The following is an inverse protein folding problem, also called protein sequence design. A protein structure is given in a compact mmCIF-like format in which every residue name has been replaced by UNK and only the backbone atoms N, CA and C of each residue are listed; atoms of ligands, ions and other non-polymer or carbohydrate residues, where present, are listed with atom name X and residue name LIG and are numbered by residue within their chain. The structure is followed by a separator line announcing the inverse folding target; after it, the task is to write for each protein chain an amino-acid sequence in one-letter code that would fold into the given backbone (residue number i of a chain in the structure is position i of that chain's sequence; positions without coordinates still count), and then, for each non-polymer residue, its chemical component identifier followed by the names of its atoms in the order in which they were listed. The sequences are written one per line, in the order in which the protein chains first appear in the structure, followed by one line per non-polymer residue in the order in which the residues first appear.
data_IF_346678568536
#
_entry.id   IF_346678568536
#
_cell.length_a   1.000
_cell.length_b   1.000
_cell.length_c   1.000
_cell.angle_alpha   90.00
_cell.angle_beta   90.00
_cell.angle_gamma   90.00
#
_symmetry.space_group_name_H-M   'P 1'
#
loop_
_entity.id
_entity.type
_entity.pdbx_description
1 polymer ?
#
# COMPACT_ATOMS: atom_id res chain seq x y z
N UNK A 1 -0.56 -41.29 9.71
CA UNK A 1 -0.96 -39.59 10.07
C UNK A 1 -1.99 -39.22 8.78
N UNK A 2 -2.85 -38.60 8.77
CA UNK A 2 -3.40 -37.67 8.27
C UNK A 2 -2.93 -36.96 7.45
N UNK A 3 -2.59 -35.88 6.22
CA UNK A 3 -2.67 -34.76 6.38
C UNK A 3 -3.37 -33.59 5.98
N UNK A 4 -2.96 -32.76 7.07
CA UNK A 4 -4.41 -31.55 7.14
C UNK A 4 -4.52 -30.42 5.83
N UNK A 5 -5.97 -30.50 5.64
CA UNK A 5 -6.14 -30.33 4.48
C UNK A 5 -7.19 -28.95 4.95
N UNK A 6 -6.88 -27.54 4.45
CA UNK A 6 -7.49 -26.53 4.70
C UNK A 6 -9.03 -25.98 3.91
N UNK A 7 -9.94 -26.19 3.86
CA UNK A 7 -11.33 -26.31 3.07
C UNK A 7 -11.08 -24.98 2.82
N UNK A 8 -10.79 -23.97 3.30
CA UNK A 8 -10.98 -22.53 2.52
C UNK A 8 -9.88 -22.41 1.62
N UNK A 9 -8.67 -22.81 1.05
CA UNK A 9 -7.59 -22.70 0.55
C UNK A 9 -7.72 -21.64 -0.72
N UNK A 10 -8.64 -21.93 -0.98
CA UNK A 10 -9.32 -21.12 -2.64
C UNK A 10 -9.65 -19.60 -2.23
N UNK A 11 -10.17 -19.57 -0.86
CA UNK A 11 -10.65 -18.22 -0.17
C UNK A 11 -9.51 -17.56 0.26
N UNK A 12 -8.09 -18.76 0.75
CA UNK A 12 -6.63 -18.03 1.01
C UNK A 12 -5.99 -17.23 -0.25
N UNK A 13 -5.87 -18.21 -1.21
CA UNK A 13 -5.85 -17.82 -3.00
C UNK A 13 -6.24 -16.41 -2.69
N UNK A 14 -7.46 -16.53 -3.01
CA UNK A 14 -8.46 -14.92 -3.56
C UNK A 14 -7.87 -14.43 -3.03
N UNK A 15 -7.92 -14.15 -1.78
CA UNK A 15 -7.22 -12.99 -0.38
C UNK A 15 -6.07 -12.31 -1.03
N UNK A 16 -4.87 -13.10 -0.63
CA UNK A 16 -3.74 -13.03 -1.82
C UNK A 16 -3.22 -12.07 -2.67
N UNK A 17 -4.33 -12.64 -3.99
CA UNK A 17 -4.78 -11.91 -4.96
C UNK A 17 -5.13 -10.57 -4.72
N UNK A 18 -5.92 -10.33 -4.10
CA UNK A 18 -6.30 -9.06 -3.81
C UNK A 18 -5.40 -8.45 -2.78
N UNK A 19 -4.81 -9.12 -2.32
CA UNK A 19 -4.21 -7.87 -1.61
C UNK A 19 -2.46 -7.38 -2.25
N UNK A 20 -2.24 -8.30 -3.44
CA UNK A 20 -1.31 -7.66 -4.28
C UNK A 20 -1.34 -6.53 -5.38
N UNK A 21 -2.93 -6.84 -5.63
CA UNK A 21 -3.67 -6.01 -6.39
C UNK A 21 -3.48 -4.60 -5.67
N UNK A 22 -4.06 -5.24 -4.73
CA UNK A 22 -4.14 -3.91 -3.59
C UNK A 22 -2.70 -2.68 -3.37
N UNK A 23 -1.73 -3.71 -2.94
CA UNK A 23 0.24 -2.76 -3.31
C UNK A 23 0.14 -2.15 -4.51
N UNK A 24 -0.18 -2.76 -5.56
CA UNK A 24 0.05 -2.55 -6.99
C UNK A 24 -1.07 -1.30 -6.98
N UNK A 25 -1.98 -0.82 -6.71
CA UNK A 25 -2.74 0.05 -7.21
C UNK A 25 -2.34 1.24 -6.20
N UNK A 26 -1.93 0.61 -4.52
CA UNK A 26 -1.20 1.95 -3.30
C UNK A 26 -0.06 2.37 -4.20
N UNK A 27 1.01 1.60 -4.94
CA UNK A 27 2.09 1.92 -4.93
C UNK A 27 2.08 2.34 -6.85
N UNK A 28 1.44 2.74 -7.62
CA UNK A 28 0.90 3.21 -8.77
C UNK A 28 0.29 4.76 -8.45
N UNK A 29 -0.46 4.73 -6.93
CA UNK A 29 -0.90 6.51 -6.38
C UNK A 29 0.07 6.76 -5.71
N UNK A 30 1.20 6.24 -4.99
CA UNK A 30 2.22 7.04 -4.39
C UNK A 30 3.07 7.30 -5.43
N UNK A 31 3.39 6.88 -6.32
CA UNK A 31 3.73 7.13 -7.66
C UNK A 31 3.55 8.39 -8.26
N UNK A 32 2.31 8.54 -8.51
CA UNK A 32 1.60 9.15 -8.95
C UNK A 32 1.77 10.92 -8.09
N UNK A 33 1.90 10.80 -7.08
CA UNK A 33 1.66 11.76 -6.16
C UNK A 33 3.37 12.55 -6.11
N UNK A 34 4.15 11.40 -6.16
CA UNK A 34 5.65 12.06 -5.97
C UNK A 34 5.24 12.55 -7.38
N UNK A 35 5.37 12.17 -8.86
CA UNK A 35 5.33 12.78 -10.05
C UNK A 35 4.74 13.72 -9.88
N UNK A 36 3.67 14.62 -9.01
CA UNK A 36 3.06 15.96 -9.15
C UNK A 36 3.77 16.43 -7.84
N UNK A 37 4.32 16.08 -7.23
CA UNK A 37 5.70 17.01 -6.28
C UNK A 37 6.56 17.43 -7.09
N UNK A 38 6.98 16.60 -8.01
CA UNK A 38 8.48 16.76 -8.51
C UNK A 38 7.46 18.12 -9.50
N UNK A 39 6.62 18.01 -10.50
CA UNK A 39 5.97 19.06 -11.15
C UNK A 39 6.32 20.30 -10.42
N UNK A 40 5.06 20.27 -9.16
CA UNK A 40 5.15 21.42 -8.29
C UNK A 40 6.71 22.04 -8.09
N UNK A 41 7.62 21.09 -7.76
CA UNK A 41 9.01 21.37 -7.36
C UNK A 41 9.78 22.38 -8.64
N UNK A 42 9.68 22.06 -9.78
CA UNK A 42 9.85 22.94 -11.28
C UNK A 42 9.59 23.97 -11.16
N UNK A 43 7.89 24.06 -11.15
CA UNK A 43 7.46 25.32 -11.19
C UNK A 43 7.94 26.28 -10.10
N UNK A 44 7.95 26.11 -9.14
CA UNK A 44 8.61 27.10 -7.83
C UNK A 44 9.84 27.26 -7.78
N UNK A 45 10.96 26.36 -8.60
CA UNK A 45 12.03 26.65 -8.86
C UNK A 45 12.09 27.81 -9.89
N UNK A 46 11.32 27.69 -11.12
CA UNK A 46 11.28 28.48 -11.92
C UNK A 46 11.25 30.01 -12.18
N UNK A 47 9.71 29.63 -10.41
CA UNK A 47 8.85 31.58 -10.00
C UNK A 47 10.51 31.93 -9.28
N UNK A 48 11.36 31.02 -8.56
CA UNK A 48 12.25 31.59 -8.09
C UNK A 48 13.53 32.42 -8.76
N UNK A 49 13.74 31.67 -10.10
CA UNK A 49 14.96 31.85 -10.90
C UNK A 49 14.21 33.25 -11.92
N UNK A 50 13.03 33.00 -12.26
CA UNK A 50 12.56 34.44 -12.71
C UNK A 50 12.25 35.96 -11.72
N UNK A 51 11.92 35.05 -10.92
CA UNK A 51 12.27 36.37 -9.64
C UNK A 51 13.61 36.85 -9.04
N UNK A 52 14.74 35.92 -9.22
CA UNK A 52 16.26 36.50 -8.96
C UNK A 52 16.72 37.32 -10.28
N UNK A 53 16.37 36.81 -11.68
CA UNK A 53 16.63 37.74 -12.47
C UNK A 53 16.04 39.17 -12.93
N UNK A 54 14.48 39.23 -12.29
CA UNK A 54 13.66 40.64 -12.49
C UNK A 54 14.40 41.48 -11.43
N UNK A 55 15.10 40.76 -10.01
CA UNK A 55 15.63 41.76 -9.28
C UNK A 55 17.20 42.23 -9.82
N UNK A 56 17.60 41.31 -9.89
CA UNK A 56 18.80 41.55 -11.26
C UNK A 56 18.70 42.55 -12.15
N UNK A 57 18.16 42.52 -13.15
CA UNK A 57 17.45 43.54 -14.26
C UNK A 57 16.89 44.72 -13.22
N UNK A 58 16.17 44.55 -12.41
CA UNK A 58 15.68 45.94 -11.78
C UNK A 58 16.51 46.46 -11.02
N UNK A 59 17.73 46.11 -10.16
CA UNK A 59 18.73 47.09 -10.43
C UNK A 59 19.42 47.49 -10.48
N UNK A 60 19.95 46.73 -12.37
CA UNK A 60 20.36 47.92 -13.20
C UNK A 60 19.46 48.52 -14.20
N UNK A 61 18.55 48.68 -14.22
CA UNK A 61 17.47 49.39 -14.54
C UNK A 61 16.87 48.84 -16.10
N UNK A 62 15.91 48.66 -15.69
CA UNK A 62 14.56 48.01 -16.72
C UNK A 62 13.67 48.67 -17.15
N UNK A 63 13.05 48.77 -18.74
CA UNK A 63 12.18 49.47 -19.11
C UNK A 63 10.23 49.22 -18.22
N UNK A 64 10.22 49.53 -18.17
CA UNK A 64 8.39 49.53 -17.71
C UNK A 64 8.14 48.22 -18.09
N UNK A 65 8.24 48.00 -19.61
CA UNK A 65 7.44 47.34 -20.33
C UNK A 65 8.11 45.67 -19.98
N UNK A 66 9.27 45.58 -19.84
CA UNK A 66 10.01 44.59 -19.72
C UNK A 66 10.01 44.34 -17.86
N UNK A 67 9.46 45.25 -17.24
CA UNK A 67 8.76 44.74 -15.36
C UNK A 67 7.34 44.24 -16.02
N UNK A 68 6.73 44.88 -16.54
CA UNK A 68 5.69 44.18 -17.03
C UNK A 68 5.59 42.84 -17.31
N UNK A 69 6.32 43.02 -18.54
CA UNK A 69 6.19 41.36 -19.04
C UNK A 69 6.87 40.42 -18.05
N UNK A 70 7.72 40.36 -16.84
CA UNK A 70 8.06 39.37 -15.31
C UNK A 70 7.27 38.94 -14.86
N UNK A 71 6.33 40.38 -14.36
CA UNK A 71 4.87 40.18 -13.58
C UNK A 71 4.02 39.51 -13.96
N UNK A 72 3.71 39.59 -15.26
CA UNK A 72 2.79 39.36 -16.08
C UNK A 72 2.93 37.36 -15.68
N UNK A 73 4.23 37.03 -16.19
CA UNK A 73 4.59 35.68 -16.85
C UNK A 73 4.73 34.89 -15.26
N UNK A 74 5.21 35.41 -13.79
CA UNK A 74 5.11 34.89 -12.50
C UNK A 74 3.50 34.60 -12.27
N UNK A 75 2.71 36.18 -12.71
CA UNK A 75 1.33 35.34 -12.52
C UNK A 75 0.85 34.48 -13.20
N UNK A 76 1.28 34.24 -13.93
CA UNK A 76 0.82 33.31 -15.19
C UNK A 76 1.67 31.81 -14.65
N UNK A 77 2.39 31.55 -13.73
CA UNK A 77 3.25 30.91 -13.21
C UNK A 77 2.75 30.35 -11.82
N UNK A 78 2.27 31.38 -11.60
CA UNK A 78 1.31 31.29 -9.56
C UNK A 78 0.43 30.55 -10.09
N UNK A 79 -0.45 30.83 -11.25
CA UNK A 79 -1.87 30.35 -11.30
C UNK A 79 -1.42 28.50 -12.03
N UNK A 80 -0.36 28.71 -12.24
CA UNK A 80 -0.08 27.24 -12.53
C UNK A 80 -0.24 26.40 -11.69
N UNK A 81 1.14 26.55 -10.71
CA UNK A 81 1.16 26.36 -9.57
C UNK A 81 0.22 25.77 -8.59
N UNK A 82 -1.40 26.68 -8.33
CA UNK A 82 -1.93 26.75 -7.84
C UNK A 82 -2.92 25.53 -8.33
N UNK A 83 -3.33 25.11 -9.85
CA UNK A 83 -3.77 24.23 -10.13
C UNK A 83 -3.05 22.83 -10.37
N UNK A 84 -1.77 22.90 -10.42
CA UNK A 84 -1.30 21.50 -10.24
C UNK A 84 -0.83 21.32 -8.44
N UNK A 85 -1.44 22.22 -8.02
CA UNK A 85 -1.08 22.24 -6.30
C UNK A 85 -2.83 21.17 -5.76
N UNK A 86 -3.81 21.81 -6.72
CA UNK A 86 -5.38 21.21 -6.64
C UNK A 86 -5.25 20.00 -7.27
N UNK A 87 -4.37 19.55 -8.23
CA UNK A 87 -4.45 18.31 -8.59
C UNK A 87 -3.21 17.32 -7.68
N UNK A 88 -2.45 17.92 -6.54
CA UNK A 88 -2.07 16.93 -5.68
C UNK A 88 -3.06 16.63 -4.88
N UNK A 89 -3.71 17.75 -4.38
CA UNK A 89 -4.54 17.71 -3.37
C UNK A 89 -6.14 16.38 -3.74
N UNK A 90 -6.10 16.40 -4.95
CA UNK A 90 -7.14 14.81 -5.66
C UNK A 90 -6.11 13.83 -5.70
N UNK A 91 -4.87 13.81 -6.15
CA UNK A 91 -3.65 12.76 -6.31
C UNK A 91 -3.69 12.14 -4.36
N UNK A 92 -3.36 13.20 -3.64
CA UNK A 92 -3.60 12.51 -2.30
C UNK A 92 -4.82 12.07 -1.44
N UNK A 93 -6.23 12.25 -2.16
CA UNK A 93 -7.10 12.08 -1.48
C UNK A 93 -7.25 10.10 -2.17
N UNK A 94 -6.25 10.09 -3.27
CA UNK A 94 -6.84 8.57 -4.21
C UNK A 94 -5.62 7.92 -3.52
N UNK A 95 -4.54 7.74 -3.40
CA UNK A 95 -3.48 7.59 -2.06
C UNK A 95 -3.97 7.25 -0.86
N UNK A 96 -4.62 7.90 0.13
CA UNK A 96 -5.25 7.95 1.12
C UNK A 96 -6.77 6.67 0.82
N UNK A 97 -7.04 6.85 -0.40
CA UNK A 97 -8.44 5.67 -0.57
C UNK A 97 -7.58 4.18 -1.05
N UNK A 98 -6.58 4.36 -1.37
CA UNK A 98 -5.43 3.04 -2.10
C UNK A 98 -4.73 2.48 -0.85
N UNK A 99 -4.63 3.09 0.49
CA UNK A 99 -3.98 2.88 1.32
C UNK A 99 -5.21 2.21 2.15
N UNK A 100 -6.20 2.48 2.34
CA UNK A 100 -7.33 1.83 3.11
C UNK A 100 -7.90 0.78 2.34
N UNK A 101 -7.65 0.73 1.50
CA UNK A 101 -8.00 -0.44 0.44
C UNK A 101 -6.87 -1.48 0.89
N UNK A 102 -5.52 -1.55 0.95
CA UNK A 102 -4.34 -1.83 1.31
C UNK A 102 -4.50 -2.65 2.55
N UNK A 103 -5.07 -1.89 3.68
CA UNK A 103 -5.47 -1.77 4.86
C UNK A 103 -6.22 -3.00 5.77
N UNK A 104 -7.15 -2.99 4.48
CA UNK A 104 -8.64 -3.60 4.77
C UNK A 104 -7.62 -5.01 4.07
N UNK A 105 -7.30 -5.07 2.72
CA UNK A 105 -6.59 -6.36 2.33
C UNK A 105 -5.69 -7.44 3.24
N UNK A 106 -5.00 -6.20 3.80
CA UNK A 106 -4.03 -6.92 4.37
C UNK A 106 -4.68 -8.03 5.99
N UNK A 107 -5.70 -7.19 6.15
CA UNK A 107 -6.67 -7.57 7.51
C UNK A 107 -7.22 -8.93 7.53
N UNK A 108 -7.93 -8.97 5.78
CA UNK A 108 -8.40 -10.17 5.64
C UNK A 108 -7.61 -10.93 5.04
N UNK A 109 -6.19 -10.98 4.80
CA UNK A 109 -4.85 -12.31 4.52
C UNK A 109 -4.62 -12.62 6.24
N UNK A 110 -4.50 -11.65 6.96
CA UNK A 110 -4.23 -12.37 8.08
C UNK A 110 -5.43 -12.45 8.89
N UNK A 111 -6.71 -12.60 8.59
CA UNK A 111 -7.60 -13.26 9.07
C UNK A 111 -7.87 -14.77 8.71
N UNK A 112 -7.94 -14.83 7.73
CA UNK A 112 -7.85 -16.60 6.76
C UNK A 112 -6.75 -17.24 7.52
N UNK A 113 -5.15 -16.18 7.44
CA UNK A 113 -4.24 -17.37 8.16
C UNK A 113 -4.52 -17.12 9.38
N UNK A 114 -4.93 -16.67 10.28
CA UNK A 114 -5.20 -17.22 11.93
C UNK A 114 -5.91 -17.82 11.96
N UNK A 115 -7.15 -18.33 10.77
CA UNK A 115 -8.46 -19.52 10.85
C UNK A 115 -7.58 -20.59 10.08
N UNK A 116 -6.68 -20.89 9.17
CA UNK A 116 -5.78 -21.57 8.94
C UNK A 116 -4.89 -22.14 9.86
N UNK A 117 -4.40 -21.68 11.06
CA UNK A 117 -3.82 -21.56 11.96
C UNK A 117 -4.63 -22.68 13.00
N UNK A 118 -5.25 -22.23 13.53
CA UNK A 118 -6.29 -22.74 14.37
C UNK A 118 -6.75 -23.84 14.28
N UNK A 119 -7.40 -24.18 12.49
CA UNK A 119 -7.83 -25.48 12.54
C UNK A 119 -6.58 -26.37 12.35
N UNK A 120 -5.69 -26.01 11.85
CA UNK A 120 -4.38 -26.61 11.85
C UNK A 120 -3.67 -27.35 13.03
N UNK A 121 -3.90 -26.58 14.70
CA UNK A 121 -4.10 -26.96 15.75
C UNK A 121 -5.13 -28.21 16.08
N UNK A 122 -6.22 -27.94 15.52
CA UNK A 122 -7.42 -28.52 16.17
C UNK A 122 -7.08 -30.35 15.71
N UNK A 123 -6.73 -30.21 14.29
CA UNK A 123 -6.63 -31.38 13.23
C UNK A 123 -5.18 -31.86 14.34
N UNK A 124 -4.28 -31.28 14.33
CA UNK A 124 -3.41 -32.07 15.39
C UNK A 124 -3.60 -32.23 16.65
N UNK A 125 -4.56 -31.85 17.27
CA UNK A 125 -4.65 -32.22 19.25
C UNK A 125 -5.58 -33.59 18.33
N UNK A 126 -6.27 -33.40 16.99
CA UNK A 126 -7.70 -34.70 17.40
C UNK A 126 -6.65 -36.11 16.65
N UNK A 127 -5.46 -35.57 15.59
CA UNK A 127 -4.44 -37.08 15.57
C UNK A 127 -3.74 -37.32 16.84
N UNK A 128 -3.37 -36.71 17.89
CA UNK A 128 -2.85 -36.60 18.62
C UNK A 128 -3.29 -37.78 19.89
N UNK A 129 -4.51 -37.91 19.73
CA UNK A 129 -6.30 -38.37 20.36
C UNK A 129 -6.29 -39.49 19.75
N UNK A 130 -5.80 -39.41 18.50
CA UNK A 130 -6.36 -40.83 17.91
C UNK A 130 -5.11 -42.18 17.98
N UNK A 131 -3.71 -41.05 18.19
CA UNK A 131 -2.35 -42.30 17.93
C UNK A 131 -2.19 -42.56 19.41
N UNK A 132 -2.82 -41.71 20.53
CA UNK A 132 -2.95 -42.07 22.44
C UNK A 132 -4.04 -43.77 22.39
N UNK A 133 -5.36 -42.95 21.25
CA UNK A 133 -5.92 -44.39 22.01
C UNK A 133 -5.51 -45.62 21.02
N UNK A 134 -4.78 -45.67 19.84
CA UNK A 134 -4.33 -46.63 18.99
C UNK A 134 -3.06 -46.96 20.11
N UNK A 135 -1.97 -46.51 20.65
CA UNK A 135 -1.30 -47.10 21.88
C UNK A 135 -2.14 -47.66 22.91
N UNK A 136 -2.93 -47.18 23.71
CA UNK A 136 -3.82 -47.73 24.29
C UNK A 136 -4.45 -48.87 23.94
N UNK A 137 -5.13 -49.24 23.09
CA UNK A 137 -5.70 -50.25 22.17
C UNK A 137 -4.40 -51.42 22.00
N UNK A 138 -3.04 -51.11 21.58
CA UNK A 138 -2.12 -51.72 21.40
C UNK A 138 -1.38 -52.29 22.48
N UNK A 139 -1.25 -51.63 23.38
CA UNK A 139 -0.97 -52.00 25.55
C UNK A 139 -2.14 -53.09 25.69
N UNK A 140 -3.54 -52.83 25.63
CA UNK A 140 -4.66 -53.74 25.73
C UNK A 140 -4.53 -55.15 25.01
N UNK A 141 -4.33 -54.85 23.93
CA UNK A 141 -4.14 -56.23 23.47
C UNK A 141 -3.15 -56.60 23.13
N UNK A 142 -1.79 -56.71 23.93
CA UNK A 142 -0.60 -57.55 24.21
C UNK A 142 -1.10 -57.86 25.64
N UNK A 143 -1.65 -56.92 26.11
CA UNK A 143 -1.85 -57.86 27.98
C UNK A 143 -2.52 -58.84 28.01
N UNK A 144 -3.59 -58.57 26.84
CA UNK A 144 -5.07 -59.38 26.79
C UNK A 144 -3.99 -61.23 26.09
N UNK A 145 -2.91 -60.78 25.54
CA UNK A 145 -2.52 -62.19 24.76
C UNK A 145 -1.00 -62.88 25.92
N UNK A 146 -1.32 -61.97 26.87
CA UNK A 146 -0.12 -63.04 27.63
C UNK A 146 -0.77 -63.57 28.79
N UNK A 147 -2.02 -63.86 28.78
CA UNK A 147 -2.65 -64.83 29.87
C UNK A 147 -3.75 -65.47 28.97
#
# INVERSE_FOLDING_TARGET
MAKFKFSLKSVEKYRNITLDEAKAHYAKAVADVGRQEQVISKINEEIANINRELNEKNSQGITILEYQGYKVYIKIQENNLKNEEEKLKGLKKIENRRRRELITAKTDVMSIEKLREKRFEEHRKEEGKKEALATEEFISNQLSSRK
#
